data_IF_079060366641
#
_entry.id   IF_079060366641
#
_cell.length_a   1.000
_cell.length_b   1.000
_cell.length_c   1.000
_cell.angle_alpha   90.00
_cell.angle_beta   90.00
_cell.angle_gamma   90.00
#
_symmetry.space_group_name_H-M   'P 1'
#
loop_
_entity.id
_entity.type
_entity.pdbx_description
1 polymer ?
#
# COMPACT_ATOMS: atom_id res chain seq x y z
N UNK A 1 8.78 10.63 -4.70
CA UNK A 1 9.57 9.21 -4.80
C UNK A 1 8.48 8.41 -6.28
N UNK A 2 7.05 8.55 -6.76
CA UNK A 2 6.77 8.06 -8.32
C UNK A 2 7.96 8.75 -9.42
N UNK A 3 8.42 10.26 -9.34
CA UNK A 3 9.25 10.80 -9.90
C UNK A 3 10.28 10.48 -10.18
N UNK A 4 10.87 9.65 -9.32
CA UNK A 4 12.49 8.91 -9.70
C UNK A 4 12.36 7.96 -10.11
N UNK A 5 11.02 6.92 -10.18
CA UNK A 5 10.89 5.34 -10.70
C UNK A 5 10.21 5.89 -12.32
N UNK A 6 9.35 7.05 -12.09
CA UNK A 6 9.17 7.57 -13.70
C UNK A 6 10.31 7.90 -14.40
N UNK A 7 11.29 8.61 -13.93
CA UNK A 7 12.81 9.06 -14.86
C UNK A 7 13.67 7.66 -15.00
N UNK A 8 13.38 6.75 -14.14
CA UNK A 8 14.65 5.71 -14.84
C UNK A 8 13.92 4.33 -15.67
N UNK A 9 12.67 4.81 -15.82
CA UNK A 9 11.66 3.93 -17.17
C UNK A 9 11.75 2.28 -16.16
N UNK A 10 11.63 2.29 -14.75
CA UNK A 10 11.57 1.13 -14.45
C UNK A 10 10.07 0.59 -13.79
N UNK A 11 9.23 1.75 -14.12
CA UNK A 11 7.55 1.51 -13.89
C UNK A 11 7.28 0.13 -14.58
N UNK A 12 7.67 0.11 -16.01
CA UNK A 12 7.50 -1.16 -16.78
C UNK A 12 7.36 -2.48 -16.01
N UNK A 13 8.89 -2.41 -15.03
CA UNK A 13 9.00 -3.61 -14.59
C UNK A 13 8.24 -3.94 -13.06
N UNK A 14 8.02 -3.26 -12.53
CA UNK A 14 7.18 -2.88 -11.32
C UNK A 14 6.07 -3.22 -11.80
N UNK A 15 5.45 -2.59 -13.08
CA UNK A 15 3.45 -2.70 -13.25
C UNK A 15 3.20 -4.58 -13.98
N UNK A 16 4.71 -4.92 -14.72
CA UNK A 16 4.68 -6.39 -15.05
C UNK A 16 4.24 -5.89 -16.25
N UNK A 17 4.43 -4.46 -16.78
CA UNK A 17 3.79 -4.32 -18.67
C UNK A 17 5.28 -5.31 -19.30
N UNK A 18 6.48 -4.56 -18.38
CA UNK A 18 8.08 -5.63 -19.14
C UNK A 18 8.37 -6.57 -18.69
N UNK A 19 7.67 -8.01 -19.24
CA UNK A 19 8.11 -9.10 -18.41
C UNK A 19 9.43 -9.30 -18.70
N UNK A 20 10.14 -10.36 -17.75
CA UNK A 20 11.03 -10.57 -18.10
C UNK A 20 11.58 -11.17 -19.16
N UNK A 21 12.87 -10.66 -19.61
CA UNK A 21 13.66 -10.96 -21.29
C UNK A 21 14.01 -12.65 -20.94
N UNK A 22 14.04 -13.40 -22.31
CA UNK A 22 14.67 -14.32 -21.84
C UNK A 22 16.40 -14.00 -22.01
N UNK A 23 16.50 -15.08 -21.16
CA UNK A 23 18.48 -15.36 -21.15
C UNK A 23 19.01 -14.86 -21.84
N UNK A 24 18.69 -15.60 -23.19
CA UNK A 24 19.72 -15.12 -24.13
C UNK A 24 19.53 -13.61 -24.97
N UNK A 25 19.09 -12.75 -24.21
CA UNK A 25 18.72 -11.37 -24.86
C UNK A 25 19.93 -10.66 -24.36
N UNK A 26 20.32 -9.48 -24.81
CA UNK A 26 21.53 -8.77 -24.05
C UNK A 26 21.05 -7.68 -22.93
N UNK A 27 19.78 -7.33 -22.91
CA UNK A 27 18.91 -6.54 -21.72
C UNK A 27 18.34 -7.00 -20.43
N UNK A 28 18.76 -8.63 -20.34
CA UNK A 28 18.46 -9.51 -19.50
C UNK A 28 18.93 -9.05 -18.20
N UNK A 29 20.63 -9.22 -18.02
CA UNK A 29 21.25 -8.38 -16.85
C UNK A 29 20.68 -6.93 -16.47
N UNK A 30 20.73 -6.53 -17.79
CA UNK A 30 19.88 -4.83 -17.25
C UNK A 30 18.48 -4.67 -16.82
N UNK A 31 17.83 -6.08 -16.91
CA UNK A 31 16.14 -6.39 -16.20
C UNK A 31 16.44 -6.03 -15.07
N UNK A 32 17.85 -7.77 -14.44
CA UNK A 32 17.21 -8.09 -13.30
C UNK A 32 17.88 -7.21 -12.60
N UNK A 33 19.06 -6.14 -13.20
CA UNK A 33 19.55 -5.24 -11.71
C UNK A 33 18.66 -4.49 -11.46
N UNK A 34 17.83 -3.82 -12.81
CA UNK A 34 16.46 -2.61 -12.39
C UNK A 34 15.01 -3.83 -11.17
N UNK A 35 15.09 -4.90 -11.29
CA UNK A 35 13.63 -5.31 -10.67
C UNK A 35 14.69 -5.36 -9.30
N UNK A 36 16.05 -6.28 -8.62
CA UNK A 36 16.59 -5.72 -7.72
C UNK A 36 16.60 -4.44 -7.05
N UNK A 37 17.27 -3.17 -8.17
CA UNK A 37 17.10 -2.10 -7.41
C UNK A 37 15.95 -1.47 -7.00
N UNK A 38 14.71 -1.69 -7.99
CA UNK A 38 13.25 -1.83 -7.38
C UNK A 38 12.74 -2.32 -6.23
N UNK A 39 12.95 -3.83 -6.22
CA UNK A 39 12.88 -4.28 -4.77
C UNK A 39 13.67 -3.81 -3.50
N UNK A 40 14.74 -3.36 -3.59
CA UNK A 40 15.46 -2.20 -2.87
C UNK A 40 15.35 -1.14 -2.26
N UNK A 41 14.53 -0.51 -3.13
CA UNK A 41 13.51 0.92 -3.04
C UNK A 41 12.21 0.28 -2.14
N UNK A 42 11.54 -0.44 -2.40
CA UNK A 42 9.99 -0.78 -1.75
C UNK A 42 10.65 -1.30 -0.68
N UNK A 43 11.43 -2.48 -0.42
CA UNK A 43 11.94 -2.66 1.02
C UNK A 43 12.27 -1.33 1.84
N UNK A 44 13.02 -1.17 1.21
CA UNK A 44 13.41 0.71 2.04
C UNK A 44 12.60 2.04 2.37
N UNK A 45 11.30 1.57 1.72
CA UNK A 45 10.07 2.33 2.04
C UNK A 45 9.20 1.98 3.37
N UNK A 46 9.76 0.72 3.39
CA UNK A 46 8.40 -0.23 3.96
C UNK A 46 8.34 0.36 5.54
N UNK A 47 7.06 0.19 6.21
CA UNK A 47 7.72 -0.27 7.89
C UNK A 47 7.90 -1.80 8.17
N UNK A 48 8.43 -1.51 9.10
CA UNK A 48 8.97 -3.22 10.12
C UNK A 48 7.94 -3.98 9.96
N UNK A 49 6.53 -3.58 10.26
CA UNK A 49 5.58 -4.54 10.03
C UNK A 49 5.11 -5.05 8.80
N UNK A 50 4.81 -4.33 7.34
CA UNK A 50 5.55 -4.81 6.38
C UNK A 50 6.77 -5.59 5.70
N UNK A 51 8.12 -4.90 6.29
CA UNK A 51 8.93 -5.82 5.83
C UNK A 51 8.69 -7.69 6.43
N UNK A 52 8.43 -7.75 7.86
CA UNK A 52 7.94 -8.69 8.15
C UNK A 52 7.06 -9.79 7.36
N UNK A 53 6.08 -9.14 6.52
CA UNK A 53 5.01 -9.51 5.82
C UNK A 53 5.82 -9.87 4.67
N UNK A 54 6.89 -9.18 4.22
CA UNK A 54 7.45 -9.40 2.84
C UNK A 54 8.89 -10.64 3.05
N UNK A 55 9.04 -10.84 4.31
CA UNK A 55 10.20 -11.79 4.94
C UNK A 55 9.62 -13.19 4.63
N UNK A 56 7.74 -13.29 5.26
CA UNK A 56 7.36 -14.45 5.27
C UNK A 56 6.88 -14.95 3.75
N UNK A 57 6.62 -14.05 3.00
CA UNK A 57 6.27 -14.26 1.20
C UNK A 57 7.42 -14.37 0.87
N UNK A 58 8.04 -15.14 -0.23
CA UNK A 58 9.16 -15.71 -0.84
C UNK A 58 8.62 -14.69 -2.11
N UNK A 59 9.22 -13.68 -2.12
CA UNK A 59 9.33 -12.30 -3.31
C UNK A 59 10.50 -12.09 -4.08
N UNK A 60 10.62 -12.84 -5.22
CA UNK A 60 11.54 -12.97 -6.10
C UNK A 60 11.47 -12.28 -7.16
N UNK A 61 10.30 -11.14 -7.18
CA UNK A 61 10.30 -9.97 -8.15
C UNK A 61 10.05 -8.85 -7.35
N UNK A 62 10.05 -7.73 -8.22
CA UNK A 62 9.94 -6.10 -7.87
C UNK A 62 8.23 -5.96 -7.73
N UNK A 63 7.13 -6.79 -9.35
CA UNK A 63 6.41 -7.06 -9.12
C UNK A 63 5.57 -7.55 -8.28
N UNK A 64 6.00 -8.61 -7.32
CA UNK A 64 5.63 -9.51 -6.62
C UNK A 64 5.20 -9.07 -5.26
N UNK A 65 6.03 -8.21 -5.02
CA UNK A 65 6.59 -6.98 -4.04
C UNK A 65 5.29 -6.33 -4.19
N UNK A 66 5.28 -5.92 -5.35
CA UNK A 66 4.69 -4.60 -5.56
C UNK A 66 2.99 -5.07 -5.48
N UNK A 67 2.40 -6.24 -5.58
CA UNK A 67 1.47 -6.80 -5.90
C UNK A 67 0.67 -7.42 -3.81
N UNK A 68 1.96 -7.56 -3.16
CA UNK A 68 1.12 -7.89 -1.90
C UNK A 68 1.31 -6.54 -1.39
N UNK A 69 1.95 -5.77 -1.47
CA UNK A 69 1.99 -4.33 -0.99
C UNK A 69 0.61 -3.74 -1.63
N UNK A 70 -0.02 -3.68 -2.79
CA UNK A 70 -1.18 -2.69 -2.97
C UNK A 70 -2.43 -3.87 -2.45
N UNK A 71 -2.58 -5.56 -2.40
CA UNK A 71 -2.91 -6.12 -1.24
C UNK A 71 -3.57 -5.86 0.13
N UNK A 72 -2.18 -5.56 1.09
CA UNK A 72 -1.86 -5.39 2.10
C UNK A 72 -2.79 -3.86 2.15
N UNK A 73 -2.51 -2.88 1.91
CA UNK A 73 -3.07 -1.41 1.20
C UNK A 73 -4.59 -1.30 1.19
N UNK A 74 -4.83 -2.55 0.44
CA UNK A 74 -6.64 -2.74 0.03
C UNK A 74 -7.09 -3.16 1.64
N UNK A 75 -6.68 -4.29 1.62
CA UNK A 75 -7.38 -4.75 3.28
C UNK A 75 -7.14 -4.11 4.02
N UNK A 76 -6.54 -2.82 4.57
CA UNK A 76 -5.87 -1.75 5.32
C UNK A 76 -6.89 -1.05 5.37
N UNK A 77 -7.21 -0.84 3.98
CA UNK A 77 -8.21 0.23 3.81
C UNK A 77 -9.29 -0.30 4.10
N UNK A 78 -10.16 -1.66 3.51
CA UNK A 78 -11.31 -2.30 3.90
C UNK A 78 -11.48 -2.38 5.38
N UNK A 79 -10.40 -2.73 6.18
CA UNK A 79 -10.09 -2.97 7.76
C UNK A 79 -10.46 -1.62 8.55
N UNK A 80 -9.90 -0.72 7.82
CA UNK A 80 -10.14 0.87 8.24
C UNK A 80 -11.42 1.30 8.24
N UNK A 81 -12.25 1.04 7.11
CA UNK A 81 -13.51 1.67 6.40
C UNK A 81 -14.60 0.57 7.55
N UNK A 82 -14.20 -0.95 7.80
CA UNK A 82 -14.93 -1.11 8.61
C UNK A 82 -14.69 -1.10 10.18
N UNK A 83 -14.13 -0.66 10.51
CA UNK A 83 -13.83 -0.15 12.30
C UNK A 83 -14.42 1.25 12.50
N UNK A 84 -14.50 1.86 10.92
CA UNK A 84 -15.05 3.48 11.49
C UNK A 84 -16.43 3.01 11.07
N UNK A 85 -17.08 2.73 10.29
CA UNK A 85 -18.45 2.15 10.83
C UNK A 85 -18.86 1.18 11.49
N UNK A 86 -17.98 0.18 12.41
CA UNK A 86 -18.05 -0.31 13.38
C UNK A 86 -18.47 0.67 14.65
N UNK A 87 -16.83 1.65 14.90
CA UNK A 87 -17.02 2.47 15.78
C UNK A 87 -18.49 3.36 15.96
N UNK A 88 -18.73 3.89 14.23
CA UNK A 88 -20.12 4.93 14.26
C UNK A 88 -21.52 4.24 14.83
N UNK A 89 -21.78 2.82 14.70
CA UNK A 89 -23.28 1.74 14.82
C UNK A 89 -22.98 2.10 16.32
N UNK A 90 -21.72 2.02 17.05
CA UNK A 90 -21.71 1.77 18.33
C UNK A 90 -21.54 3.06 19.02
N UNK A 91 -21.43 3.94 18.11
CA UNK A 91 -21.04 5.31 18.95
C UNK A 91 -22.42 5.65 19.14
N UNK A 92 -22.55 5.69 20.95
CA UNK A 92 -23.50 6.44 21.59
C UNK A 92 -23.22 7.28 22.60
N UNK A 93 -23.70 8.21 23.16
CA UNK A 93 -23.93 9.51 23.72
C UNK A 93 -22.74 8.61 24.97
N UNK A 94 -23.56 8.01 26.19
CA UNK A 94 -23.06 7.41 27.03
C UNK A 94 -22.86 8.54 28.34
N UNK A 95 -21.79 9.34 29.00
CA UNK A 95 -21.60 9.85 29.88
C UNK A 95 -20.99 11.44 29.24
N UNK A 96 -20.69 11.40 28.08
CA UNK A 96 -20.36 12.72 27.30
C UNK A 96 -21.23 13.62 27.19
N UNK A 97 -20.01 15.02 27.39
CA UNK A 97 -20.97 16.00 27.48
C UNK A 97 -21.44 16.43 25.58
N UNK A 98 -22.65 17.28 25.56
CA UNK A 98 -23.00 17.10 24.09
C UNK A 98 -21.86 17.45 23.32
N UNK A 99 -21.10 18.41 23.89
CA UNK A 99 -20.70 19.31 22.66
C UNK A 99 -19.23 18.25 22.58
N UNK A 100 -18.47 17.20 23.48
CA UNK A 100 -17.70 16.05 23.18
C UNK A 100 -18.33 15.14 22.33
N UNK A 101 -19.54 14.98 22.54
CA UNK A 101 -20.60 13.58 21.26
C UNK A 101 -20.57 14.42 20.16
N UNK A 102 -20.84 15.34 19.52
CA UNK A 102 -21.07 16.28 18.61
C UNK A 102 -19.52 16.48 17.91
N UNK A 103 -18.14 16.92 18.92
CA UNK A 103 -17.05 16.78 17.84
C UNK A 103 -16.47 15.25 17.82
N UNK A 104 -16.57 14.37 18.11
CA UNK A 104 -16.28 12.73 17.73
C UNK A 104 -17.06 12.31 16.70
N UNK A 105 -18.38 12.61 16.65
CA UNK A 105 -19.15 12.02 15.34
C UNK A 105 -18.82 12.92 14.27
N UNK A 106 -18.53 14.02 14.43
CA UNK A 106 -17.77 15.02 13.27
C UNK A 106 -16.38 14.13 12.52
N UNK A 107 -15.38 13.59 14.16
CA UNK A 107 -14.60 12.95 13.44
C UNK A 107 -14.67 12.19 13.04
N UNK A 108 -15.51 11.01 13.20
CA UNK A 108 -16.03 9.78 12.56
C UNK A 108 -16.25 10.15 10.83
N UNK A 109 -17.38 10.95 10.96
CA UNK A 109 -17.88 11.49 9.94
C UNK A 109 -16.67 11.69 8.46
N UNK A 110 -15.53 12.98 9.03
CA UNK A 110 -14.65 13.36 8.03
C UNK A 110 -14.07 11.94 8.16
N UNK A 111 -13.07 11.14 9.37
CA UNK A 111 -12.48 9.89 8.37
C UNK A 111 -13.37 9.04 7.54
N UNK A 112 -14.78 9.12 7.42
CA UNK A 112 -15.92 8.37 6.77
C UNK A 112 -15.12 8.84 5.49
N UNK A 113 -15.32 10.29 5.06
CA UNK A 113 -15.62 11.17 3.65
C UNK A 113 -13.81 10.77 3.50
N UNK A 114 -13.11 10.88 4.19
CA UNK A 114 -11.54 10.55 3.61
C UNK A 114 -11.46 9.32 3.32
N UNK A 115 -11.99 8.53 3.88
CA UNK A 115 -11.75 6.84 3.23
C UNK A 115 -12.78 6.53 2.18
N UNK A 116 -13.89 7.33 2.00
CA UNK A 116 -14.81 7.32 0.61
C UNK A 116 -13.84 8.14 -0.50
N UNK A 117 -13.04 9.10 -0.37
CA UNK A 117 -12.52 10.10 -1.24
C UNK A 117 -11.32 9.08 -1.96
N UNK A 118 -10.92 8.06 -1.30
CA UNK A 118 -9.40 7.74 -1.24
C UNK A 118 -9.17 6.44 -2.15
N UNK A 119 -10.47 6.36 -3.36
CA UNK A 119 -10.60 4.81 -4.32
C UNK A 119 -10.36 5.93 -5.61
#
# INVERSE_FOLDING_TARGET
MIIFLKGQKMLGIVDGSMPCPEPSHPQYYTWIQCDDIALDWITATLSSSVLETFLNHDCDSSNDAWKILQQLFIDNASATQMQLHYKFQHFTKGDLSMQDYLQQLHSIYRSLIEVGEGF
#
